data_IF_720695671291
#
_entry.id   IF_720695671291
#
_cell.length_a   1.000
_cell.length_b   1.000
_cell.length_c   1.000
_cell.angle_alpha   90.00
_cell.angle_beta   90.00
_cell.angle_gamma   90.00
#
_symmetry.space_group_name_H-M   'P 1'
#
loop_
_entity.id
_entity.type
_entity.pdbx_description
1 polymer ?
#
# COMPACT_ATOMS: atom_id res chain seq x y z
N UNK A 1 -10.77 12.43 49.23
CA UNK A 1 -9.92 11.40 48.00
C UNK A 1 -9.02 11.35 48.16
N UNK A 2 -7.86 11.81 49.29
CA UNK A 2 -6.40 11.45 49.18
C UNK A 2 -6.51 9.92 49.93
N UNK A 3 -7.11 9.66 50.77
CA UNK A 3 -6.57 8.90 51.96
C UNK A 3 -6.70 7.53 50.84
N UNK A 4 -7.86 7.40 49.84
CA UNK A 4 -8.21 6.30 48.85
C UNK A 4 -6.84 5.92 47.93
N UNK A 5 -6.53 6.73 47.35
CA UNK A 5 -5.37 6.73 46.60
C UNK A 5 -4.45 6.34 46.69
N UNK A 6 -3.38 6.69 47.83
CA UNK A 6 -2.54 6.45 48.73
C UNK A 6 -2.57 4.88 48.80
N UNK A 7 -3.55 3.72 49.50
CA UNK A 7 -4.47 2.94 49.62
C UNK A 7 -3.40 1.97 48.33
N UNK A 8 -4.51 2.56 47.34
CA UNK A 8 -4.48 1.85 46.26
C UNK A 8 -3.55 1.69 45.63
N UNK A 9 -2.05 2.87 45.76
CA UNK A 9 -0.95 2.65 45.48
C UNK A 9 -0.19 1.86 46.14
N UNK A 10 -0.42 1.74 47.20
CA UNK A 10 -0.07 0.73 48.38
C UNK A 10 0.43 -0.55 48.25
N UNK A 11 -1.55 -1.16 47.64
CA UNK A 11 -1.44 -2.26 47.22
C UNK A 11 -1.21 -2.66 45.53
N UNK A 12 -1.16 -1.52 44.56
CA UNK A 12 -0.40 -1.59 43.84
C UNK A 12 1.06 -2.30 43.82
N UNK A 13 1.86 -1.73 44.23
CA UNK A 13 2.92 -1.80 44.85
C UNK A 13 3.47 -2.54 45.71
N UNK A 14 2.54 -3.63 46.36
CA UNK A 14 2.50 -4.80 46.65
C UNK A 14 1.63 -6.28 45.93
N UNK A 15 1.79 -5.28 45.16
CA UNK A 15 1.16 -7.09 43.87
C UNK A 15 -0.20 -7.24 44.16
N UNK A 16 -0.82 -6.58 44.69
CA UNK A 16 -2.37 -7.01 45.52
C UNK A 16 -3.38 -7.02 44.70
N UNK A 17 -3.69 -5.80 43.84
CA UNK A 17 -4.33 -5.05 42.65
C UNK A 17 -4.89 -6.10 41.96
N UNK A 18 -6.52 -5.99 41.81
CA UNK A 18 -7.61 -6.92 40.66
C UNK A 18 -7.01 -5.94 39.64
N UNK A 19 -7.55 -6.22 38.23
CA UNK A 19 -7.37 -6.13 37.21
C UNK A 19 -7.85 -4.55 36.92
N UNK A 20 -9.19 -4.54 37.60
CA UNK A 20 -9.81 -3.11 37.49
C UNK A 20 -9.17 -2.07 38.33
N UNK A 21 -8.56 -2.36 39.72
CA UNK A 21 -7.64 -1.90 40.47
C UNK A 21 -6.30 -1.11 39.41
N UNK A 22 -5.60 -1.80 38.73
CA UNK A 22 -4.50 -2.06 38.01
C UNK A 22 -4.85 -0.83 36.92
N UNK A 23 -5.89 -1.03 36.01
CA UNK A 23 -6.41 -0.57 35.46
C UNK A 23 -6.52 1.52 35.83
N UNK A 24 -7.09 1.37 37.14
CA UNK A 24 -7.68 3.38 37.46
C UNK A 24 -5.82 3.37 37.86
N UNK A 25 -5.18 2.51 38.02
CA UNK A 25 -3.88 3.28 38.89
C UNK A 25 -2.84 3.39 37.41
N UNK A 26 -2.98 2.95 36.77
CA UNK A 26 -2.19 2.95 35.17
C UNK A 26 -2.60 3.99 34.30
N UNK A 27 -4.59 4.42 34.26
CA UNK A 27 -5.19 5.71 33.81
C UNK A 27 -4.47 6.68 34.16
N UNK A 28 -4.62 6.68 35.60
CA UNK A 28 -4.28 7.93 36.66
C UNK A 28 -2.34 8.18 36.49
N UNK A 29 -1.51 7.55 36.07
CA UNK A 29 -0.24 7.95 36.44
C UNK A 29 -0.23 8.54 34.60
N UNK A 30 -1.10 7.80 33.63
CA UNK A 30 -0.94 8.46 31.95
C UNK A 30 -1.34 9.95 32.07
N UNK A 31 -2.08 10.26 32.95
CA UNK A 31 -2.30 11.94 33.47
C UNK A 31 -1.98 12.80 34.17
N UNK A 32 -0.79 12.29 34.96
CA UNK A 32 0.30 12.69 35.23
C UNK A 32 0.97 13.77 34.43
N UNK A 33 1.15 15.82 34.67
CA UNK A 33 2.12 16.46 33.80
C UNK A 33 3.28 15.67 34.20
N UNK A 34 4.03 15.51 33.03
CA UNK A 34 6.03 15.37 33.79
C UNK A 34 6.38 16.63 33.64
N UNK A 35 6.19 17.13 35.00
CA UNK A 35 6.92 18.33 34.98
C UNK A 35 8.91 17.42 35.12
N UNK A 36 9.35 17.88 34.00
CA UNK A 36 11.04 17.26 33.95
C UNK A 36 11.83 18.52 35.19
N UNK A 37 11.91 17.96 36.86
CA UNK A 37 13.26 18.41 37.42
C UNK A 37 13.73 17.35 37.41
N UNK A 38 15.29 17.96 36.54
CA UNK A 38 16.56 17.12 36.44
C UNK A 38 16.53 16.36 38.17
N UNK A 39 16.53 15.43 38.44
CA UNK A 39 17.23 14.71 39.70
C UNK A 39 18.57 15.46 40.43
N UNK A 40 18.53 15.91 41.77
CA UNK A 40 20.13 16.64 42.23
C UNK A 40 20.66 16.02 41.87
N UNK A 41 21.87 16.30 41.36
CA UNK A 41 23.28 15.56 41.38
C UNK A 41 23.86 15.12 43.01
N UNK A 42 23.43 15.62 43.70
CA UNK A 42 23.60 15.67 45.31
C UNK A 42 23.39 14.40 45.79
N UNK A 43 22.09 13.74 45.51
CA UNK A 43 21.22 12.28 45.78
C UNK A 43 21.87 10.93 44.94
N UNK A 44 22.29 11.95 44.18
CA UNK A 44 22.95 10.30 42.95
C UNK A 44 24.24 10.15 43.47
N UNK A 45 25.59 10.87 44.26
CA UNK A 45 26.44 11.11 44.66
C UNK A 45 26.44 10.05 45.80
N UNK A 46 25.94 10.20 46.52
CA UNK A 46 25.69 9.83 47.99
C UNK A 46 25.03 7.89 47.94
N UNK A 47 24.27 7.91 46.75
CA UNK A 47 23.92 6.27 46.72
C UNK A 47 24.94 5.71 46.34
N UNK A 48 25.68 6.61 45.18
CA UNK A 48 26.66 5.79 44.60
C UNK A 48 27.83 5.17 45.87
N UNK A 49 28.17 6.01 46.57
CA UNK A 49 28.89 5.78 47.89
C UNK A 49 28.91 4.97 48.88
N UNK A 50 27.37 5.02 48.97
CA UNK A 50 26.73 3.76 49.43
C UNK A 50 26.44 1.90 49.31
N UNK A 51 26.78 1.96 47.90
CA UNK A 51 26.28 0.67 46.82
C UNK A 51 27.96 0.20 47.09
N UNK A 52 29.09 1.55 46.79
CA UNK A 52 30.57 1.11 46.70
C UNK A 52 31.05 0.42 48.13
N UNK A 53 30.39 1.15 49.28
CA UNK A 53 30.72 0.64 51.00
C UNK A 53 30.36 -0.84 51.26
N UNK A 54 29.39 -1.15 50.45
CA UNK A 54 28.83 -2.55 50.38
C UNK A 54 28.75 -3.60 49.50
N UNK A 55 30.05 -3.20 48.65
CA UNK A 55 30.89 -4.43 47.69
C UNK A 55 32.52 -4.55 48.09
N UNK A 56 32.68 -3.78 49.26
CA UNK A 56 34.06 -4.17 49.17
C UNK A 56 34.18 -5.53 49.98
N UNK A 57 35.13 -6.99 49.40
CA UNK A 57 34.72 -7.98 49.85
C UNK A 57 35.83 -7.90 50.89
N UNK A 58 35.52 -8.29 51.95
CA UNK A 58 36.15 -8.05 53.20
C UNK A 58 37.62 -9.64 52.69
N UNK A 59 38.77 -9.15 52.66
CA UNK A 59 40.40 -9.89 52.21
C UNK A 59 40.48 -11.25 53.21
N UNK A 60 40.37 -12.49 53.31
CA UNK A 60 41.11 -13.24 53.67
C UNK A 60 42.79 -13.70 53.24
N UNK A 61 43.28 -13.26 53.68
CA UNK A 61 44.85 -13.48 52.92
C UNK A 61 45.16 -15.16 53.29
N UNK A 62 45.11 -15.20 51.78
CA UNK A 62 45.58 -16.57 51.32
C UNK A 62 47.34 -16.86 50.92
N UNK A 63 47.66 -17.82 51.62
CA UNK A 63 49.20 -18.38 51.48
C UNK A 63 49.66 -18.32 50.08
N UNK A 64 50.91 -17.84 49.98
CA UNK A 64 51.26 -17.45 48.88
C UNK A 64 52.07 -19.29 47.87
N UNK A 65 51.79 -19.93 48.49
CA UNK A 65 52.23 -21.56 48.02
C UNK A 65 51.30 -22.15 47.12
N UNK A 66 50.21 -21.56 46.99
CA UNK A 66 48.57 -22.25 46.41
C UNK A 66 48.62 -21.66 44.82
N UNK A 67 48.81 -20.42 45.16
CA UNK A 67 49.08 -19.35 43.81
C UNK A 67 49.60 -19.78 42.58
N UNK A 68 50.96 -20.12 42.54
CA UNK A 68 51.56 -20.61 41.66
C UNK A 68 50.81 -21.96 40.49
N UNK A 69 50.17 -23.28 41.90
CA UNK A 69 49.44 -24.30 40.86
C UNK A 69 48.10 -23.40 40.88
N UNK A 70 47.41 -22.38 41.07
CA UNK A 70 46.44 -22.10 40.78
C UNK A 70 46.44 -21.54 39.25
N UNK A 71 47.57 -20.90 39.25
CA UNK A 71 48.41 -19.78 37.96
C UNK A 71 48.71 -21.31 36.90
N UNK A 72 49.12 -22.06 36.99
CA UNK A 72 49.10 -23.66 36.03
C UNK A 72 47.95 -23.62 35.62
N UNK A 73 46.87 -24.21 36.04
CA UNK A 73 45.74 -24.72 35.95
C UNK A 73 45.09 -23.80 35.16
N UNK A 74 44.59 -22.16 35.99
CA UNK A 74 44.27 -21.62 35.21
C UNK A 74 45.22 -21.34 33.50
N UNK A 75 46.57 -21.69 33.15
CA UNK A 75 46.59 -21.11 32.04
C UNK A 75 45.95 -22.46 31.44
N UNK A 76 46.30 -23.39 31.36
CA UNK A 76 45.90 -24.72 31.16
C UNK A 76 44.53 -24.52 30.65
N UNK A 77 43.83 -24.04 31.26
CA UNK A 77 42.04 -23.84 31.04
C UNK A 77 42.07 -22.53 29.83
N UNK A 78 43.11 -21.50 30.27
CA UNK A 78 43.29 -20.39 29.29
C UNK A 78 43.18 -21.12 27.91
N UNK A 79 44.35 -21.91 27.62
CA UNK A 79 44.59 -22.40 26.52
C UNK A 79 43.69 -23.45 26.02
N UNK A 80 42.79 -24.27 26.89
CA UNK A 80 41.99 -25.37 26.01
C UNK A 80 40.41 -24.50 25.79
N UNK A 81 40.20 -23.28 26.78
CA UNK A 81 39.55 -21.95 26.10
C UNK A 81 39.53 -21.60 24.92
N UNK A 82 40.70 -21.21 24.70
CA UNK A 82 41.34 -20.36 23.26
C UNK A 82 41.33 -21.48 22.14
N UNK A 83 41.62 -22.84 22.02
CA UNK A 83 41.77 -23.58 21.43
C UNK A 83 40.38 -24.23 21.07
N UNK A 84 39.30 -24.06 21.88
CA UNK A 84 38.03 -25.04 22.15
C UNK A 84 36.99 -23.65 21.14
N UNK A 85 37.52 -22.32 21.98
CA UNK A 85 36.91 -21.26 21.02
C UNK A 85 38.00 -21.48 19.63
N UNK A 86 38.53 -21.33 19.22
CA UNK A 86 39.34 -21.30 17.25
C UNK A 86 38.59 -22.73 17.21
N UNK A 87 38.57 -23.80 17.67
CA UNK A 87 37.48 -25.02 16.68
C UNK A 87 36.46 -25.13 16.98
N UNK A 88 35.65 -24.48 17.60
CA UNK A 88 33.91 -24.61 17.59
C UNK A 88 33.90 -22.96 16.98
N UNK A 89 34.58 -21.87 16.60
CA UNK A 89 34.59 -20.46 15.91
C UNK A 89 34.84 -20.60 14.72
N UNK A 90 35.35 -22.04 13.90
CA UNK A 90 35.44 -22.40 13.39
C UNK A 90 34.64 -23.65 12.10
N UNK A 91 33.38 -23.61 12.74
CA UNK A 91 32.25 -24.09 12.81
C UNK A 91 30.80 -23.02 12.97
N UNK A 92 31.12 -21.46 12.31
CA UNK A 92 30.40 -20.58 11.96
C UNK A 92 29.85 -21.65 10.64
N UNK A 93 28.61 -22.10 10.57
CA UNK A 93 27.78 -22.45 9.53
C UNK A 93 27.84 -20.91 8.73
N UNK A 94 28.01 -20.65 7.52
CA UNK A 94 28.08 -19.48 6.85
C UNK A 94 26.96 -19.44 7.76
N UNK A 95 26.79 -17.62 7.81
CA UNK A 95 25.84 -17.21 7.63
C UNK A 95 25.27 -17.00 6.33
N UNK A 96 23.75 -17.59 6.00
CA UNK A 96 23.08 -17.80 4.97
C UNK A 96 23.45 -16.38 4.50
N UNK A 97 24.55 -15.34 3.85
CA UNK A 97 24.31 -14.41 3.73
C UNK A 97 22.48 -13.76 3.73
N UNK A 98 22.25 -13.14 4.68
CA UNK A 98 21.10 -12.91 4.14
C UNK A 98 20.94 -11.81 2.80
N UNK A 99 20.65 -12.02 2.02
CA UNK A 99 20.74 -11.34 0.70
C UNK A 99 19.31 -9.90 1.34
N UNK A 100 20.75 -9.25 1.24
CA UNK A 100 19.87 -7.87 1.64
C UNK A 100 18.86 -7.47 0.59
N UNK A 101 17.54 -8.14 0.29
CA UNK A 101 16.85 -7.85 -0.73
C UNK A 101 16.86 -6.42 -0.82
N UNK A 102 17.03 -6.50 -1.94
CA UNK A 102 17.30 -4.97 -2.64
C UNK A 102 15.82 -4.29 -2.21
N UNK A 103 15.02 -3.57 -1.40
CA UNK A 103 13.44 -3.46 -1.17
C UNK A 103 13.40 -2.90 -2.83
N UNK A 104 11.87 -3.33 -3.04
CA UNK A 104 11.25 -2.83 -4.45
C UNK A 104 10.16 -2.05 -3.90
N UNK A 105 10.64 -0.40 -4.04
CA UNK A 105 10.27 0.24 -3.87
C UNK A 105 8.56 0.72 -4.73
N UNK A 106 7.43 1.41 -3.61
CA UNK A 106 6.36 1.54 -4.46
C UNK A 106 6.42 2.18 -5.55
N UNK A 107 5.21 1.80 -6.53
CA UNK A 107 4.98 2.66 -7.73
C UNK A 107 4.41 4.16 -7.13
N UNK A 108 4.44 5.09 -8.31
CA UNK A 108 3.97 6.45 -8.34
C UNK A 108 3.27 7.05 -9.25
N UNK A 109 3.57 8.22 -9.64
CA UNK A 109 2.90 9.06 -10.61
C UNK A 109 3.39 8.61 -12.06
N UNK A 110 3.34 7.49 -12.80
CA UNK A 110 3.52 7.40 -13.91
C UNK A 110 2.80 7.37 -15.18
N UNK A 111 3.04 7.89 -16.39
CA UNK A 111 2.29 7.57 -17.43
C UNK A 111 3.26 7.86 -18.57
N UNK A 112 2.23 7.66 -20.07
CA UNK A 112 2.67 7.73 -21.31
C UNK A 112 1.57 8.66 -21.73
N UNK A 113 1.76 9.09 -22.74
CA UNK A 113 0.68 10.01 -23.44
C UNK A 113 0.96 9.53 -25.02
N UNK A 114 0.30 8.91 -25.94
CA UNK A 114 0.33 8.50 -27.14
C UNK A 114 -0.89 9.57 -27.76
N UNK A 115 -0.60 10.45 -28.23
CA UNK A 115 -0.93 11.41 -29.59
C UNK A 115 -1.88 10.76 -30.55
N UNK A 116 -2.77 11.05 -31.28
CA UNK A 116 -3.45 11.03 -32.41
C UNK A 116 -2.29 10.74 -33.58
N UNK A 117 -1.39 10.95 -33.89
CA UNK A 117 -0.15 11.12 -34.54
C UNK A 117 0.56 10.36 -34.63
N UNK A 118 0.61 9.63 -33.35
CA UNK A 118 1.62 8.27 -33.04
C UNK A 118 2.78 8.61 -31.90
N UNK A 119 2.90 10.24 -32.04
CA UNK A 119 4.01 10.65 -30.97
C UNK A 119 3.65 10.54 -29.72
N UNK A 120 4.90 9.99 -29.18
CA UNK A 120 4.73 8.90 -27.46
C UNK A 120 5.37 10.36 -26.79
N UNK A 121 5.13 10.29 -25.31
CA UNK A 121 5.71 11.37 -24.29
C UNK A 121 5.54 10.51 -22.89
N UNK A 122 6.43 10.53 -22.51
CA UNK A 122 6.79 10.49 -21.34
C UNK A 122 6.32 11.65 -20.28
N UNK A 123 5.56 11.58 -19.71
CA UNK A 123 4.57 12.35 -18.77
C UNK A 123 5.17 12.45 -17.62
N UNK A 124 6.29 11.57 -17.10
CA UNK A 124 7.42 11.82 -16.13
C UNK A 124 7.98 12.69 -16.27
N UNK A 125 9.33 12.41 -16.82
CA UNK A 125 9.89 13.44 -17.90
C UNK A 125 9.56 14.76 -18.12
N UNK A 126 8.52 14.83 -18.98
CA UNK A 126 7.87 16.00 -19.17
C UNK A 126 8.04 17.11 -18.28
N UNK A 127 8.46 18.12 -18.69
CA UNK A 127 8.57 19.41 -17.90
C UNK A 127 7.14 20.04 -17.98
N UNK A 128 6.79 20.76 -16.84
CA UNK A 128 5.00 21.55 -16.78
C UNK A 128 5.37 22.47 -17.96
N UNK A 129 4.29 22.78 -18.82
CA UNK A 129 3.89 23.64 -19.76
C UNK A 129 3.28 22.85 -20.95
N UNK A 130 2.96 23.58 -21.89
CA UNK A 130 2.63 22.96 -23.26
C UNK A 130 3.50 21.37 -23.50
N UNK A 131 2.56 20.68 -23.93
CA UNK A 131 3.37 18.90 -24.56
C UNK A 131 3.19 19.17 -26.00
N UNK A 132 2.07 19.27 -26.14
CA UNK A 132 1.51 19.16 -27.88
C UNK A 132 0.34 20.46 -28.37
N UNK A 133 0.33 20.42 -29.55
CA UNK A 133 -0.94 21.27 -29.64
C UNK A 133 -1.55 20.51 -30.90
N UNK A 134 -2.80 20.18 -31.21
CA UNK A 134 -3.38 19.55 -32.08
C UNK A 134 -4.54 20.02 -32.40
N UNK A 135 -4.69 20.45 -34.07
CA UNK A 135 -5.99 20.95 -34.42
C UNK A 135 -7.02 22.15 -33.44
N UNK A 136 -6.29 22.97 -32.52
CA UNK A 136 -6.29 24.10 -31.70
C UNK A 136 -6.67 24.02 -30.39
N UNK A 137 -6.22 22.95 -30.16
CA UNK A 137 -6.05 21.83 -28.79
C UNK A 137 -5.04 22.16 -27.87
N UNK A 138 -4.70 22.35 -27.24
CA UNK A 138 -3.58 22.47 -26.78
C UNK A 138 -3.49 21.57 -25.55
N UNK A 139 -2.40 20.53 -25.41
CA UNK A 139 -2.27 19.61 -24.27
C UNK A 139 -1.13 20.21 -23.54
N UNK A 140 -1.02 20.36 -21.93
CA UNK A 140 -0.53 20.61 -21.17
C UNK A 140 -0.38 19.88 -19.89
N UNK A 141 0.75 20.32 -19.82
CA UNK A 141 1.15 19.36 -18.35
C UNK A 141 1.17 20.59 -17.26
N UNK A 142 -0.17 20.65 -16.00
CA UNK A 142 -0.44 21.36 -14.76
C UNK A 142 0.57 21.59 -14.15
N UNK A 143 0.97 22.73 -13.23
CA UNK A 143 2.13 22.71 -12.28
C UNK A 143 2.05 21.33 -11.16
N UNK A 144 0.73 20.70 -10.48
CA UNK A 144 0.52 19.93 -10.02
C UNK A 144 0.90 18.58 -10.70
N UNK A 145 1.20 18.39 -12.26
CA UNK A 145 1.49 17.18 -12.71
C UNK A 145 0.65 16.75 -13.57
N UNK A 146 -0.59 17.01 -13.61
CA UNK A 146 -1.82 16.78 -14.25
C UNK A 146 -1.41 16.98 -15.87
N UNK A 147 -2.35 16.08 -16.28
CA UNK A 147 -2.46 16.68 -18.31
C UNK A 147 -3.62 17.22 -18.06
N UNK A 148 -3.81 18.30 -18.84
CA UNK A 148 -4.92 19.37 -18.84
C UNK A 148 -5.19 19.42 -20.45
N UNK A 149 -6.32 19.85 -21.30
CA UNK A 149 -6.72 20.18 -22.53
C UNK A 149 -7.11 21.55 -22.51
N UNK A 150 -6.58 22.66 -23.18
CA UNK A 150 -7.05 23.65 -23.48
C UNK A 150 -7.38 24.02 -25.07
N UNK A 151 -9.10 24.09 -25.38
CA UNK A 151 -9.62 24.42 -26.51
C UNK A 151 -9.07 25.94 -26.64
N UNK A 152 -8.47 26.10 -27.70
CA UNK A 152 -8.43 27.61 -27.92
C UNK A 152 -9.00 27.93 -29.04
N UNK A 153 -9.47 26.71 -29.97
CA UNK A 153 -10.41 26.88 -32.07
C UNK A 153 -10.76 25.68 -31.11
N UNK A 154 -12.21 25.82 -31.95
CA UNK A 154 -12.98 25.03 -31.93
C UNK A 154 -12.97 24.30 -33.43
N UNK A 155 -12.72 22.94 -34.05
CA UNK A 155 -12.11 22.67 -34.99
C UNK A 155 -13.24 22.71 -36.04
N UNK A 156 -13.27 23.16 -36.95
CA UNK A 156 -14.49 23.36 -38.05
C UNK A 156 -14.61 22.05 -39.16
N UNK A 157 -13.96 20.82 -38.60
CA UNK A 157 -13.81 19.81 -39.24
C UNK A 157 -14.32 18.60 -38.00
N UNK A 158 -14.96 17.32 -38.61
CA UNK A 158 -15.10 16.26 -37.95
C UNK A 158 -13.39 16.04 -37.23
N UNK A 159 -13.39 15.89 -35.93
CA UNK A 159 -12.16 15.45 -34.96
C UNK A 159 -12.35 14.12 -35.45
N UNK A 160 -11.01 13.78 -36.40
CA UNK A 160 -10.98 11.83 -35.94
C UNK A 160 -9.32 12.28 -35.70
N UNK A 161 -9.13 11.61 -34.47
CA UNK A 161 -8.21 11.07 -33.84
C UNK A 161 -8.26 10.63 -32.48
N UNK A 162 -7.72 9.80 -32.04
CA UNK A 162 -7.69 9.63 -29.97
C UNK A 162 -6.33 9.41 -29.95
N UNK A 163 -6.37 10.34 -29.10
CA UNK A 163 -4.99 10.12 -27.94
C UNK A 163 -5.09 8.95 -26.83
N UNK A 164 -4.39 8.20 -26.41
CA UNK A 164 -4.48 6.85 -25.55
C UNK A 164 -2.93 7.49 -24.56
N UNK A 165 -3.98 7.30 -22.90
CA UNK A 165 -3.17 7.21 -21.87
C UNK A 165 -3.03 6.34 -21.31
N UNK A 166 -1.98 5.84 -20.94
CA UNK A 166 -1.07 4.37 -20.28
C UNK A 166 -0.59 4.59 -19.06
N UNK A 167 -0.72 3.95 -18.15
CA UNK A 167 -0.27 3.74 -17.04
C UNK A 167 0.88 2.52 -16.66
N UNK A 168 2.26 2.76 -16.80
CA UNK A 168 2.56 0.94 -16.70
C UNK A 168 2.66 0.49 -15.30
N UNK A 169 2.88 -1.20 -15.19
CA UNK A 169 2.38 -1.49 -14.05
C UNK A 169 3.64 -0.13 -13.01
N UNK A 170 3.24 -0.48 -11.88
CA UNK A 170 3.88 0.47 -11.10
C UNK A 170 3.75 2.51 -10.92
N UNK A 171 2.54 2.63 -12.11
CA UNK A 171 2.14 4.08 -12.50
C UNK A 171 0.85 4.18 -12.03
N UNK A 172 0.72 5.31 -11.45
CA UNK A 172 -1.06 5.96 -11.52
C UNK A 172 -0.52 6.95 -11.99
N UNK A 173 -1.73 8.04 -12.73
CA UNK A 173 -2.35 8.95 -13.65
C UNK A 173 -3.87 9.57 -13.24
N UNK A 174 -3.60 10.69 -13.05
CA UNK A 174 -4.67 11.84 -13.17
C UNK A 174 -4.56 12.58 -14.51
N UNK A 175 -5.52 12.69 -15.49
CA UNK A 175 -5.79 13.19 -16.39
C UNK A 175 -7.14 14.12 -16.28
N UNK A 176 -7.18 15.23 -16.96
CA UNK A 176 -8.11 16.35 -17.14
C UNK A 176 -8.83 15.83 -18.63
N UNK A 177 -9.65 15.33 -19.03
CA UNK A 177 -10.57 15.10 -20.97
C UNK A 177 -10.64 16.26 -21.45
N UNK A 178 -11.27 16.55 -22.50
CA UNK A 178 -11.45 17.75 -23.33
C UNK A 178 -12.63 18.25 -22.80
N UNK A 179 -13.55 17.74 -21.99
CA UNK A 179 -14.83 17.76 -21.54
C UNK A 179 -15.02 18.63 -20.32
N UNK A 180 -13.78 18.49 -19.53
CA UNK A 180 -13.39 18.66 -17.95
C UNK A 180 -13.46 17.25 -17.09
N UNK A 181 -13.86 16.60 -17.85
CA UNK A 181 -14.25 15.05 -16.97
C UNK A 181 -12.59 14.58 -16.23
N UNK A 182 -12.61 14.58 -14.96
CA UNK A 182 -12.03 14.05 -14.61
C UNK A 182 -11.22 12.27 -14.28
N UNK A 183 -10.30 11.88 -14.90
CA UNK A 183 -10.29 10.21 -14.29
C UNK A 183 -8.49 9.93 -13.95
N UNK A 184 -8.85 9.52 -12.79
CA UNK A 184 -7.90 8.40 -12.41
C UNK A 184 -7.38 7.39 -12.90
N UNK A 185 -6.27 7.25 -13.34
CA UNK A 185 -5.90 5.42 -13.58
C UNK A 185 -5.28 4.94 -12.70
N UNK A 186 -5.25 3.75 -12.23
CA UNK A 186 -4.63 2.89 -11.07
C UNK A 186 -3.90 2.26 -12.43
N UNK A 187 -2.66 1.63 -11.58
CA UNK A 187 -1.53 0.89 -12.40
C UNK A 187 -1.88 0.30 -13.78
N UNK A 188 -1.42 0.09 -14.97
CA UNK A 188 -1.50 -1.22 -15.42
C UNK A 188 -2.65 -0.67 -16.21
N UNK A 189 -2.96 0.19 -16.49
CA UNK A 189 -4.41 0.60 -17.17
C UNK A 189 -4.05 1.72 -18.48
N UNK A 190 -5.27 1.55 -19.42
CA UNK A 190 -4.78 2.06 -20.48
C UNK A 190 -6.44 3.09 -20.20
N UNK A 191 -6.19 4.33 -21.28
CA UNK A 191 -7.70 4.83 -21.34
C UNK A 191 -7.41 5.53 -22.89
N UNK A 192 -7.93 5.22 -23.80
CA UNK A 192 -8.34 6.43 -24.97
C UNK A 192 -9.76 6.80 -25.22
N UNK A 193 -9.14 8.33 -25.41
CA UNK A 193 -10.06 9.28 -26.01
C UNK A 193 -9.95 9.90 -27.13
N UNK A 194 -10.96 10.22 -27.36
CA UNK A 194 -10.42 11.31 -28.67
C UNK A 194 -9.44 12.86 -28.38
N UNK A 195 -9.40 13.54 -29.14
CA UNK A 195 -9.10 14.84 -28.28
C UNK A 195 -9.88 15.57 -28.64
N UNK A 196 -11.27 15.33 -29.02
CA UNK A 196 -12.11 16.09 -29.26
C UNK A 196 -13.48 15.12 -29.39
N UNK A 197 -13.85 15.44 -28.32
CA UNK A 197 -15.81 14.61 -27.89
C UNK A 197 -16.44 14.89 -29.20
N UNK A 198 -17.41 14.60 -30.39
CA UNK A 198 -18.63 13.87 -30.63
C UNK A 198 -19.98 14.94 -30.29
N UNK A 199 -20.49 15.59 -31.16
CA UNK A 199 -21.74 16.04 -31.04
C UNK A 199 -22.69 15.73 -30.48
N UNK A 200 -22.77 14.76 -30.29
CA UNK A 200 -23.95 13.95 -29.75
C UNK A 200 -23.68 12.75 -28.64
N UNK A 201 -22.34 12.62 -28.52
CA UNK A 201 -22.11 11.28 -27.58
C UNK A 201 -20.28 11.49 -26.74
N UNK A 202 -20.02 11.23 -25.48
CA UNK A 202 -18.40 11.68 -25.40
C UNK A 202 -18.08 9.74 -24.55
N UNK A 203 -17.08 9.45 -26.02
CA UNK A 203 -17.12 7.87 -25.37
C UNK A 203 -15.84 7.96 -25.22
N UNK A 204 -15.50 7.21 -24.76
CA UNK A 204 -13.75 6.22 -24.06
C UNK A 204 -13.60 4.98 -23.96
N UNK A 205 -12.45 4.01 -24.36
CA UNK A 205 -12.18 2.81 -24.11
C UNK A 205 -11.18 2.74 -22.85
N UNK A 206 -11.45 1.95 -22.54
CA UNK A 206 -11.18 1.25 -20.98
C UNK A 206 -10.33 0.21 -20.87
N UNK A 207 -9.19 -0.02 -20.74
CA UNK A 207 -8.12 -1.49 -20.54
C UNK A 207 -7.59 -1.17 -18.64
N UNK A 208 -8.23 -1.94 -17.75
CA UNK A 208 -8.08 -1.80 -16.58
C UNK A 208 -8.26 -0.89 -15.42
N UNK A 209 -8.21 -0.09 -14.74
CA UNK A 209 -9.28 0.31 -13.75
C UNK A 209 -8.85 2.25 -13.61
N UNK A 210 -9.80 2.49 -13.48
CA UNK A 210 -10.06 4.13 -13.41
C UNK A 210 -11.38 4.40 -12.32
N UNK A 211 -11.23 5.74 -11.93
CA UNK A 211 -11.98 6.57 -11.06
C UNK A 211 -12.15 7.42 -12.34
N UNK A 212 -13.87 7.87 -12.26
CA UNK A 212 -13.78 8.85 -13.39
C UNK A 212 -15.28 10.25 -12.33
N UNK A 213 -15.26 11.21 -12.58
CA UNK A 213 -15.72 12.57 -12.01
C UNK A 213 -16.15 13.20 -13.44
N UNK A 214 -17.28 12.59 -13.52
CA UNK A 214 -18.08 13.04 -15.41
C UNK A 214 -18.32 14.61 -15.17
N UNK A 215 -17.89 15.28 -16.07
CA UNK A 215 -18.58 16.35 -16.24
C UNK A 215 -20.23 16.59 -16.91
N UNK A 216 -21.29 17.15 -15.76
CA UNK A 216 -22.64 17.02 -16.32
C UNK A 216 -22.83 17.48 -17.51
N UNK A 217 -23.41 16.83 -18.69
CA UNK A 217 -24.30 17.20 -19.92
C UNK A 217 -24.84 16.49 -19.98
N UNK A 218 -26.35 16.98 -20.04
CA UNK A 218 -28.08 15.76 -20.36
C UNK A 218 -28.14 15.79 -21.59
N UNK A 219 -27.10 16.61 -22.46
CA UNK A 219 -27.62 16.18 -23.81
C UNK A 219 -26.64 15.47 -24.76
N UNK A 220 -24.78 15.19 -24.28
CA UNK A 220 -24.30 14.16 -24.72
C UNK A 220 -24.03 12.67 -23.41
N UNK A 221 -24.61 11.86 -23.75
CA UNK A 221 -23.76 10.64 -22.84
C UNK A 221 -22.77 10.53 -22.77
N UNK A 222 -22.25 10.15 -21.50
CA UNK A 222 -20.36 10.13 -21.44
C UNK A 222 -20.60 8.05 -21.47
N UNK A 223 -19.91 7.75 -22.12
CA UNK A 223 -19.82 6.19 -22.60
C UNK A 223 -18.30 5.77 -22.61
N UNK A 224 -17.83 5.20 -21.14
CA UNK A 224 -16.88 3.71 -20.92
C UNK A 224 -16.95 2.40 -21.56
N UNK A 225 -16.40 2.00 -22.40
CA UNK A 225 -16.46 1.01 -23.22
C UNK A 225 -15.75 0.27 -22.93
N UNK A 226 -15.75 -0.83 -22.45
CA UNK A 226 -14.15 -2.19 -22.21
C UNK A 226 -14.66 -2.99 -22.92
N UNK A 227 -13.83 -4.22 -23.13
CA UNK A 227 -14.02 -5.43 -24.10
C UNK A 227 -15.22 -6.29 -23.83
N UNK A 228 -16.06 -5.92 -22.27
CA UNK A 228 -17.21 -6.76 -22.76
C UNK A 228 -17.98 -6.30 -21.99
N UNK A 229 -18.49 -4.32 -21.23
CA UNK A 229 -19.30 -4.09 -21.38
C UNK A 229 -19.33 -2.50 -22.13
N UNK A 230 -20.62 -1.92 -21.74
CA UNK A 230 -20.56 -0.56 -22.02
C UNK A 230 -21.19 0.14 -20.57
N UNK A 231 -20.78 1.27 -20.14
CA UNK A 231 -20.89 1.98 -18.93
C UNK A 231 -21.33 3.16 -19.38
N UNK A 232 -22.90 4.18 -19.64
CA UNK A 232 -23.80 5.26 -20.05
C UNK A 232 -23.83 5.90 -18.93
N UNK A 233 -23.65 7.36 -18.47
CA UNK A 233 -23.91 8.34 -17.71
C UNK A 233 -23.88 10.02 -18.15
N UNK A 234 -24.35 10.81 -17.01
CA UNK A 234 -24.55 11.94 -17.94
C UNK A 234 -23.76 12.78 -17.08
N UNK A 235 -23.16 12.47 -15.80
CA UNK A 235 -22.84 13.45 -14.83
C UNK A 235 -22.95 13.05 -13.90
N UNK A 236 -21.70 11.83 -13.47
CA UNK A 236 -21.45 11.10 -12.21
C UNK A 236 -20.16 10.66 -11.95
N UNK A 237 -20.25 10.08 -10.60
CA UNK A 237 -19.11 9.79 -10.16
C UNK A 237 -18.93 7.93 -9.89
N UNK A 238 -17.65 7.30 -10.71
CA UNK A 238 -17.68 6.34 -10.28
C UNK A 238 -16.65 5.51 -10.46
N UNK A 239 -16.02 3.88 -10.39
CA UNK A 239 -14.90 3.44 -10.90
C UNK A 239 -15.76 2.29 -11.35
N UNK A 240 -14.80 1.83 -12.46
CA UNK A 240 -14.49 0.70 -13.04
C UNK A 240 -12.97 -0.10 -12.99
N UNK A 241 -13.56 -1.34 -12.32
CA UNK A 241 -12.23 -1.88 -12.69
C UNK A 241 -11.99 -3.50 -13.71
N UNK A 242 -11.49 -2.72 -15.01
CA UNK A 242 -12.15 -3.68 -15.97
C UNK A 242 -10.52 -4.16 -16.62
N UNK A 243 -9.67 -5.09 -15.39
CA UNK A 243 -8.97 -5.89 -15.74
C UNK A 243 -9.12 -7.28 -16.48
N UNK A 244 -8.21 -6.97 -17.45
CA UNK A 244 -8.26 -9.23 -18.33
C UNK A 244 -7.77 -9.94 -17.31
N UNK A 245 -6.90 -9.97 -16.46
CA UNK A 245 -6.67 -10.70 -15.53
C UNK A 245 -7.59 -11.33 -14.34
N UNK A 246 -8.46 -10.08 -14.36
CA UNK A 246 -9.56 -10.40 -13.71
C UNK A 246 -11.01 -11.23 -14.18
N UNK A 247 -11.92 -12.00 -12.95
CA UNK A 247 -13.01 -12.61 -13.57
C UNK A 247 -14.04 -11.57 -13.72
N UNK A 248 -14.01 -10.90 -13.43
CA UNK A 248 -15.05 -9.98 -12.94
C UNK A 248 -14.90 -8.88 -12.79
N UNK A 249 -15.44 -8.02 -13.82
CA UNK A 249 -15.25 -6.63 -14.07
C UNK A 249 -17.03 -5.82 -13.10
N UNK A 250 -15.60 -5.07 -12.29
CA UNK A 250 -16.92 -4.07 -11.66
C UNK A 250 -17.19 -2.68 -12.06
N UNK A 251 -18.47 -2.09 -11.62
CA UNK A 251 -18.96 -0.75 -11.70
C UNK A 251 -19.55 -0.54 -10.81
N UNK A 252 -18.69 0.32 -9.47
CA UNK A 252 -18.90 1.15 -8.47
C UNK A 252 -19.36 2.42 -8.52
N UNK A 253 -20.94 2.73 -8.20
CA UNK A 253 -21.41 3.93 -8.09
C UNK A 253 -21.38 4.67 -6.87
N UNK A 254 -20.67 5.85 -7.16
CA UNK A 254 -20.92 6.61 -5.87
C UNK A 254 -21.66 7.62 -5.89
N UNK A 255 -21.62 8.52 -6.76
CA UNK A 255 -22.73 9.74 -6.83
C UNK A 255 -23.43 9.95 -8.28
N UNK A 256 -24.48 10.04 -8.55
CA UNK A 256 -25.69 10.00 -9.90
C UNK A 256 -26.41 8.67 -9.97
N UNK A 257 -26.08 8.90 -11.27
CA UNK A 257 -26.44 7.42 -12.34
C UNK A 257 -26.20 7.05 -13.27
N UNK A 258 -25.99 5.15 -13.22
CA UNK A 258 -25.00 4.68 -14.20
C UNK A 258 -26.12 3.63 -14.70
N UNK A 259 -25.96 3.45 -16.21
CA UNK A 259 -26.17 2.37 -17.11
C UNK A 259 -25.42 1.60 -17.05
N UNK A 260 -25.01 0.40 -16.72
CA UNK A 260 -24.28 -0.95 -17.60
C UNK A 260 -25.09 -1.85 -18.50
N UNK A 261 -24.35 -1.56 -19.29
CA UNK A 261 -24.85 -2.87 -20.60
C UNK A 261 -23.77 -3.63 -21.06
N UNK A 262 -24.34 -4.82 -21.41
CA UNK A 262 -23.42 -5.77 -21.85
C UNK A 262 -24.26 -6.56 -23.15
N UNK A 263 -23.68 -7.72 -24.01
CA UNK A 263 -24.34 -8.47 -25.02
C UNK A 263 -25.75 -9.28 -24.24
N UNK A 264 -25.80 -9.45 -22.85
CA UNK A 264 -26.92 -10.23 -22.08
C UNK A 264 -27.94 -9.08 -21.73
N UNK A 265 -27.93 -7.94 -21.44
CA UNK A 265 -28.93 -6.79 -21.49
C UNK A 265 -28.40 -5.49 -20.44
N UNK A 266 -28.89 -4.49 -20.05
CA UNK A 266 -28.67 -3.66 -19.50
C UNK A 266 -29.32 -3.75 -17.74
N UNK A 267 -28.04 -3.23 -16.85
CA UNK A 267 -28.64 -2.53 -15.63
C UNK A 267 -28.86 -1.06 -15.39
N UNK A 268 -29.23 -0.41 -14.03
CA UNK A 268 -29.35 0.88 -14.16
C UNK A 268 -28.54 1.06 -12.16
N UNK A 269 -27.56 1.25 -12.16
CA UNK A 269 -27.18 1.29 -10.60
C UNK A 269 -27.65 2.57 -9.87
N UNK A 270 -28.34 2.53 -8.61
CA UNK A 270 -28.06 3.42 -7.69
C UNK A 270 -26.94 3.51 -6.61
N UNK A 271 -26.75 5.10 -6.62
CA UNK A 271 -25.19 5.52 -5.51
C UNK A 271 -25.02 4.06 -4.30
N UNK A 272 -24.07 3.93 -4.52
CA UNK A 272 -24.05 2.54 -3.50
C UNK A 272 -24.03 1.14 -3.83
N UNK A 273 -24.44 0.83 -5.61
CA UNK A 273 -24.56 0.13 -5.62
C UNK A 273 -23.01 -0.59 -6.59
N UNK A 274 -22.78 -1.68 -6.97
CA UNK A 274 -21.97 -2.07 -7.90
C UNK A 274 -22.46 -2.95 -8.57
N UNK A 275 -22.49 -2.96 -10.08
CA UNK A 275 -22.45 -4.02 -11.32
C UNK A 275 -21.02 -5.12 -11.11
N UNK A 276 -21.68 -6.22 -11.23
CA UNK A 276 -20.32 -7.61 -11.42
C UNK A 276 -20.94 -8.61 -12.79
N UNK A 277 -19.81 -8.25 -13.56
CA UNK A 277 -19.88 -8.68 -14.84
C UNK A 277 -19.01 -10.18 -14.89
N UNK A 278 -19.37 -11.25 -14.79
CA UNK A 278 -18.49 -12.38 -15.11
C UNK A 278 -18.12 -12.67 -16.64
N UNK A 279 -16.94 -12.18 -16.51
CA UNK A 279 -16.78 -12.50 -18.21
C UNK A 279 -16.89 -13.71 -18.86
N UNK A 280 -16.62 -14.63 -18.74
CA UNK A 280 -16.52 -15.93 -18.84
C UNK A 280 -18.45 -16.55 -19.03
N UNK A 281 -19.39 -15.96 -18.35
CA UNK A 281 -20.68 -16.25 -18.53
C UNK A 281 -21.94 -15.46 -18.53
N UNK A 282 -20.90 -13.87 -19.31
CA UNK A 282 -21.71 -12.78 -19.38
C UNK A 282 -22.80 -12.03 -18.50
N UNK A 283 -22.46 -13.26 -17.34
CA UNK A 283 -23.80 -12.77 -16.23
C UNK A 283 -23.25 -11.53 -15.72
N UNK A 284 -24.18 -10.72 -15.83
CA UNK A 284 -24.63 -9.06 -15.16
C UNK A 284 -25.50 -9.30 -13.92
N UNK A 285 -24.72 -9.19 -12.92
CA UNK A 285 -25.92 -8.68 -11.54
C UNK A 285 -25.50 -7.39 -10.84
N UNK A 286 -26.46 -6.94 -10.16
CA UNK A 286 -25.96 -5.97 -9.03
C UNK A 286 -26.16 -6.46 -7.33
N UNK A 287 -24.69 -5.83 -6.59
CA UNK A 287 -24.60 -5.85 -5.68
C UNK A 287 -25.01 -4.96 -4.90
N UNK A 288 -25.38 -4.88 -4.09
CA UNK A 288 -26.02 -3.72 -3.22
C UNK A 288 -25.54 -3.44 -1.53
N UNK A 289 -24.87 -4.57 -1.17
CA UNK A 289 -23.92 -4.94 -0.07
C UNK A 289 -22.26 -4.81 -0.26
N UNK A 290 -21.93 -3.34 -0.55
CA UNK A 290 -20.55 -3.36 -1.08
C UNK A 290 -20.13 -2.11 0.20
N UNK A 291 -18.61 -2.07 0.26
CA UNK A 291 -17.91 -1.53 1.05
C UNK A 291 -17.19 -0.38 -0.22
N UNK A 292 -17.77 0.97 -0.07
CA UNK A 292 -17.22 1.90 -0.80
C UNK A 292 -15.69 2.01 -0.55
N UNK A 293 -16.06 2.07 0.15
CA UNK A 293 -14.26 2.44 0.58
C UNK A 293 -13.09 1.49 0.60
N UNK A 294 -13.41 0.55 0.46
CA UNK A 294 -12.75 -1.08 0.00
C UNK A 294 -12.30 -0.63 -1.45
N UNK A 295 -13.51 -0.03 -2.44
CA UNK A 295 -13.24 0.14 -3.52
C UNK A 295 -12.58 1.00 -4.05
N UNK A 296 -12.80 2.03 -3.28
CA UNK A 296 -11.72 2.85 -3.53
C UNK A 296 -10.66 3.12 -3.07
N UNK A 297 -10.39 2.36 -2.03
CA UNK A 297 -9.07 2.50 -1.34
C UNK A 297 -7.45 3.22 -2.13
N UNK A 298 -7.80 2.14 -3.30
CA UNK A 298 -6.41 2.62 -4.49
C UNK A 298 -6.24 3.71 -4.90
N UNK A 299 -7.56 4.96 -5.08
CA UNK A 299 -7.22 5.86 -5.12
C UNK A 299 -6.76 6.45 -4.11
N UNK A 300 -7.19 6.34 -2.86
CA UNK A 300 -6.72 6.78 -1.45
C UNK A 300 -5.52 6.50 -0.90
N UNK A 301 -4.67 5.69 -1.65
CA UNK A 301 -3.66 5.22 -1.79
C UNK A 301 -2.92 4.29 -0.57
N UNK A 302 -4.10 3.53 -0.39
CA UNK A 302 -4.23 2.12 0.59
C UNK A 302 -4.70 1.22 -0.30
N UNK A 303 -4.07 -0.44 0.38
CA UNK A 303 -4.69 -1.12 -0.25
C UNK A 303 -5.62 -1.78 1.19
N UNK A 304 -6.91 -1.53 0.73
CA UNK A 304 -7.60 -2.39 1.57
C UNK A 304 -8.14 -4.18 1.05
N UNK A 305 -8.00 -5.15 2.12
CA UNK A 305 -8.57 -6.66 2.02
C UNK A 305 -9.56 -7.02 2.66
N UNK A 306 -10.41 -7.41 2.22
CA UNK A 306 -11.98 -7.45 3.22
C UNK A 306 -12.40 -9.40 2.43
N UNK A 307 -12.04 -10.48 2.77
CA UNK A 307 -12.38 -12.00 2.35
C UNK A 307 -12.06 -11.76 1.27
N UNK A 308 -10.33 -11.12 0.90
CA UNK A 308 -9.55 -11.31 -0.50
C UNK A 308 -9.13 -12.46 -0.44
N UNK A 309 -8.85 -13.40 -1.31
CA UNK A 309 -7.86 -14.32 -1.42
C UNK A 309 -6.55 -14.02 -1.80
N UNK A 310 -6.14 -14.64 -1.59
CA UNK A 310 -4.16 -14.50 -1.86
C UNK A 310 -3.75 -14.41 -3.50
N UNK A 311 -4.30 -15.01 -4.16
CA UNK A 311 -4.42 -14.57 -5.73
C UNK A 311 -5.23 -13.04 -5.87
N UNK A 312 -6.12 -12.58 -5.37
CA UNK A 312 -6.86 -11.03 -5.61
C UNK A 312 -5.61 -10.63 -4.97
N UNK A 313 -4.83 -10.39 -3.84
CA UNK A 313 -4.21 -10.02 -2.98
C UNK A 313 -3.16 -9.78 -4.53
N UNK A 314 -2.42 -10.78 -4.87
CA UNK A 314 -0.83 -10.85 -5.49
C UNK A 314 -1.12 -9.92 -6.44
N UNK A 315 -2.40 -9.96 -7.48
CA UNK A 315 -2.02 -9.24 -8.84
C UNK A 315 -2.78 -7.95 -8.18
N UNK A 316 -2.84 -6.82 -7.60
CA UNK A 316 -2.96 -5.67 -7.24
C UNK A 316 -1.41 -5.41 -6.62
N UNK A 317 -0.80 -6.22 -5.49
CA UNK A 317 0.61 -6.32 -5.47
C UNK A 317 1.48 -6.17 -7.04
N UNK A 318 1.52 -7.47 -7.66
CA UNK A 318 2.24 -7.18 -8.50
C UNK A 318 1.88 -6.28 -9.84
N UNK A 319 0.91 -5.63 -10.05
CA UNK A 319 0.10 -4.58 -10.66
C UNK A 319 1.62 -2.75 -10.17
N UNK A 320 1.02 -2.70 -8.93
CA UNK A 320 1.63 -1.43 -7.87
C UNK A 320 3.19 -1.66 -8.03
N UNK A 321 3.84 -2.57 -7.95
CA UNK A 321 4.88 -3.14 -7.73
C UNK A 321 5.85 -3.70 -9.06
N UNK A 322 5.54 -3.96 -10.34
CA UNK A 322 5.75 -3.91 -10.89
C UNK A 322 6.62 -5.27 -11.13
N UNK A 323 5.98 -6.07 -10.34
CA UNK A 323 6.58 -7.81 -9.75
C UNK A 323 5.87 -8.76 -10.64
N UNK A 324 6.23 -9.73 -11.02
CA UNK A 324 5.79 -11.15 -11.30
C UNK A 324 5.23 -12.05 -10.35
N UNK A 325 4.27 -12.69 -10.27
CA UNK A 325 4.35 -13.61 -9.30
C UNK A 325 4.26 -14.93 -10.18
N UNK A 326 4.64 -15.85 -9.03
CA UNK A 326 5.05 -17.15 -9.21
C UNK A 326 4.19 -18.25 -8.41
N UNK A 327 3.40 -19.51 -8.30
CA UNK A 327 3.12 -19.81 -7.60
C UNK A 327 3.53 -21.24 -7.29
N UNK A 328 3.89 -21.62 -6.30
CA UNK A 328 4.55 -22.97 -5.96
C UNK A 328 3.94 -23.75 -4.91
N UNK A 329 2.97 -24.91 -4.94
CA UNK A 329 2.31 -25.94 -4.55
C UNK A 329 0.97 -25.69 -4.27
N UNK A 330 0.40 -25.92 -3.86
CA UNK A 330 -1.11 -25.97 -3.23
C UNK A 330 -1.23 -24.86 -2.14
N UNK A 331 -1.81 -23.83 -2.59
CA UNK A 331 -2.31 -22.36 -2.35
C UNK A 331 -3.45 -22.62 -1.41
N UNK A 332 -3.20 -22.65 0.12
CA UNK A 332 -4.73 -22.55 0.82
C UNK A 332 -5.72 -21.56 0.59
N UNK A 333 -6.86 -22.01 0.09
CA UNK A 333 -7.92 -20.99 0.18
C UNK A 333 -8.41 -20.07 1.03
N UNK A 334 -7.32 -19.97 2.45
CA UNK A 334 -7.29 -18.41 3.12
C UNK A 334 -7.69 -17.33 2.59
N UNK A 335 -8.50 -16.36 3.28
CA UNK A 335 -8.68 -14.80 2.99
C UNK A 335 -8.41 -14.27 4.47
N UNK A 336 -8.27 -12.99 3.99
CA UNK A 336 -7.47 -11.97 4.15
C UNK A 336 -8.21 -10.81 4.58
N UNK A 337 -7.79 -9.71 5.79
CA UNK A 337 -8.48 -9.04 6.09
C UNK A 337 -7.38 -7.75 6.31
N UNK A 338 -7.42 -6.42 6.34
CA UNK A 338 -6.23 -5.63 6.57
C UNK A 338 -6.33 -4.57 5.31
N UNK A 339 -5.55 -3.64 6.23
CA UNK A 339 -5.14 -2.46 5.01
C UNK A 339 -3.76 -1.91 5.31
N UNK A 340 -3.08 -1.98 4.08
CA UNK A 340 -1.59 -1.16 3.98
C UNK A 340 -1.58 0.13 2.84
N UNK A 341 -0.79 0.34 3.37
CA UNK A 341 -0.36 1.86 2.67
C UNK A 341 0.52 1.49 1.54
N UNK A 342 0.04 1.85 0.25
CA UNK A 342 0.11 1.54 -0.87
C UNK A 342 2.21 2.76 -1.05
N UNK A 343 1.85 3.60 -0.31
CA UNK A 343 3.68 3.84 -0.23
C UNK A 343 4.44 3.02 0.68
N UNK A 344 4.03 2.08 1.16
CA UNK A 344 5.13 1.04 1.95
C UNK A 344 5.77 0.24 0.87
N UNK A 345 6.76 0.08 1.33
CA UNK A 345 8.03 -0.63 0.53
C UNK A 345 7.25 -2.28 0.33
N UNK A 346 7.91 -3.08 -0.69
CA UNK A 346 7.58 -4.43 -0.86
C UNK A 346 8.07 -5.37 0.56
N UNK A 347 9.13 -4.89 1.25
CA UNK A 347 9.43 -6.10 2.58
C UNK A 347 8.48 -5.72 3.64
N UNK A 348 8.22 -4.99 3.65
CA UNK A 348 7.12 -4.19 4.68
C UNK A 348 5.57 -5.08 4.37
N UNK A 349 5.07 -4.88 3.04
CA UNK A 349 3.59 -5.63 2.42
C UNK A 349 4.01 -6.92 3.41
N UNK A 350 4.98 -7.55 2.69
CA UNK A 350 5.20 -9.30 2.84
C UNK A 350 5.48 -9.67 4.70
N UNK A 351 6.12 -8.61 4.91
CA UNK A 351 5.90 -9.13 6.57
C UNK A 351 4.43 -8.67 7.21
N UNK A 352 3.99 -8.44 6.39
CA UNK A 352 2.53 -8.46 7.10
C UNK A 352 1.80 -9.50 6.85
N UNK A 353 2.07 -10.51 5.58
CA UNK A 353 1.23 -11.35 4.86
C UNK A 353 2.02 -12.47 5.21
N UNK A 354 3.64 -12.72 5.73
CA UNK A 354 3.54 -13.56 6.17
C UNK A 354 3.34 -13.96 7.64
N UNK A 355 2.87 -13.00 8.31
CA UNK A 355 2.32 -13.11 9.73
C UNK A 355 0.72 -13.98 9.25
N UNK A 356 0.66 -14.32 8.55
CA UNK A 356 -0.85 -15.05 7.70
C UNK A 356 -0.28 -16.20 7.26
N UNK A 357 0.91 -16.49 7.52
CA UNK A 357 1.67 -18.01 7.22
C UNK A 357 1.78 -17.98 5.59
N UNK A 358 1.74 -17.32 4.74
CA UNK A 358 2.03 -17.42 3.81
C UNK A 358 3.75 -17.15 3.77
N UNK A 359 4.76 -17.77 2.79
CA UNK A 359 6.22 -17.68 2.71
C UNK A 359 6.15 -16.76 0.84
N UNK A 360 6.72 -15.93 0.95
CA UNK A 360 7.39 -15.34 -0.29
C UNK A 360 8.61 -15.10 -0.37
N UNK A 361 9.30 -16.18 -1.30
CA UNK A 361 10.56 -15.87 -2.05
C UNK A 361 10.73 -14.48 -3.11
N UNK A 362 11.45 -13.48 -3.15
CA UNK A 362 11.89 -12.43 -3.64
C UNK A 362 13.15 -12.29 -4.59
N UNK A 363 13.04 -12.69 -6.06
CA UNK A 363 14.36 -13.01 -6.38
C UNK A 363 14.31 -11.84 -8.10
N UNK A 364 14.89 -10.88 -7.77
CA UNK A 364 14.86 -9.68 -8.65
C UNK A 364 13.74 -8.97 -8.84
N UNK A 365 12.84 -9.05 -10.05
CA UNK A 365 11.11 -8.88 -10.01
C UNK A 365 10.69 -10.14 -9.83
N UNK A 366 10.98 -11.13 -9.40
CA UNK A 366 9.94 -12.64 -9.63
C UNK A 366 9.49 -12.98 -7.89
N UNK A 367 8.36 -12.90 -7.86
CA UNK A 367 8.20 -13.19 -6.26
C UNK A 367 7.36 -14.77 -5.97
N UNK A 368 7.93 -15.56 -5.82
CA UNK A 368 7.25 -16.66 -4.99
C UNK A 368 6.58 -17.28 -4.52
N UNK A 369 5.43 -17.60 -4.26
CA UNK A 369 4.71 -17.29 -3.16
C UNK A 369 4.38 -19.00 -3.45
N UNK A 370 4.47 -19.55 -2.05
CA UNK A 370 4.19 -21.08 -1.25
C UNK A 370 3.31 -20.95 -0.52
N UNK A 371 2.17 -21.41 -0.25
CA UNK A 371 1.68 -21.97 0.66
C UNK A 371 2.52 -23.05 1.68
N UNK A 372 1.86 -22.98 2.52
CA UNK A 372 2.28 -24.28 3.95
C UNK A 372 2.05 -25.35 3.46
#
# INVERSE_FOLDING_TARGET
MEKNAKKLLDKYRAGHCTPEEIAIVEAWYLQLPFEKEAPDHLLIETSKQEVWNRLRPHGRSVKLVTVKRIAIAAGIILCFSVGLYFMVGRNTLPLTAKTELKDILPGGHKAILTLADGTVVNLDDAKNGQIASQNGIIIRKAKNGQLEYIIKEIPNAPVTGSNTISTPRGGQYQVSLPDGTKVWLNAATTLKYPYAFAKNERVVELNGEAYFEVSKDHIRPFRVKTDAQTVEVLGTHFNINAYNDERIIKTTLLEGAVKVSNASGSMNLQPGEQSRLNINTAKLIIDKEIDIDKEMAWKNNIFSFDNDDLQTIMRQISRWYDVDVVYQGKITPEKYVGEIPRSSNLAEVFKILELNHVHIEVKGKVLTVSGN
#
